data_IF_985106886808
#
_entry.id   IF_985106886808
#
_cell.length_a   1.000
_cell.length_b   1.000
_cell.length_c   1.000
_cell.angle_alpha   90.00
_cell.angle_beta   90.00
_cell.angle_gamma   90.00
#
_symmetry.space_group_name_H-M   'P 1'
#
loop_
_entity.id
_entity.type
_entity.pdbx_description
1 polymer ?
#
# COMPACT_ATOMS: atom_id res chain seq x y z
N UNK A 1 19.95 11.08 -12.42
CA UNK A 1 18.63 10.65 -12.34
C UNK A 1 17.77 11.56 -11.79
N UNK A 2 16.93 12.35 -12.66
CA UNK A 2 15.64 12.44 -12.03
C UNK A 2 14.72 12.08 -11.01
N UNK A 3 14.99 12.50 -9.99
CA UNK A 3 13.59 12.01 -8.66
C UNK A 3 12.76 12.78 -8.94
N UNK A 4 12.03 12.05 -9.76
CA UNK A 4 10.44 12.67 -10.01
C UNK A 4 9.68 12.50 -8.23
N UNK A 5 9.98 13.67 -7.60
CA UNK A 5 9.59 14.61 -6.45
C UNK A 5 7.90 14.64 -6.51
N UNK A 6 7.09 13.67 -7.55
CA UNK A 6 5.45 14.11 -7.80
C UNK A 6 4.87 13.90 -5.92
N UNK A 7 5.25 15.01 -5.72
CA UNK A 7 4.14 14.86 -4.58
C UNK A 7 3.17 14.02 -3.74
N UNK A 8 4.19 13.45 -3.19
CA UNK A 8 3.84 11.98 -2.48
C UNK A 8 3.04 10.62 -3.32
N UNK A 9 3.44 11.04 -4.55
CA UNK A 9 3.00 9.55 -5.25
C UNK A 9 3.93 8.48 -5.04
N UNK A 10 3.67 7.30 -4.92
CA UNK A 10 4.59 6.37 -4.66
C UNK A 10 3.92 5.11 -5.32
N UNK A 11 5.15 4.67 -6.11
CA UNK A 11 4.65 3.36 -6.87
C UNK A 11 5.41 2.19 -5.83
N UNK A 12 4.72 1.15 -5.69
CA UNK A 12 4.79 -0.02 -4.31
C UNK A 12 5.03 -1.49 -5.16
N UNK A 13 5.84 -2.22 -5.33
CA UNK A 13 5.88 -3.53 -5.66
C UNK A 13 5.84 -4.73 -4.42
N UNK A 14 5.10 -5.18 -4.33
CA UNK A 14 4.98 -6.37 -3.18
C UNK A 14 4.12 -7.23 -3.32
N UNK A 15 3.98 -8.12 -2.30
CA UNK A 15 3.01 -8.98 -2.22
C UNK A 15 1.62 -8.54 -1.23
N UNK A 16 0.24 -8.70 -1.97
CA UNK A 16 -0.96 -7.86 -1.07
C UNK A 16 -0.98 -9.45 0.40
N UNK A 17 -1.38 -8.79 1.31
CA UNK A 17 -1.52 -9.56 2.56
C UNK A 17 -3.00 -9.02 3.14
N UNK A 18 -3.98 -10.14 3.03
CA UNK A 18 -5.29 -9.48 3.61
C UNK A 18 -5.24 -10.08 5.17
N UNK A 19 -5.82 -8.88 6.07
CA UNK A 19 -5.37 -9.00 7.34
C UNK A 19 -6.42 -8.17 8.34
N UNK A 20 -7.16 -9.11 9.17
CA UNK A 20 -7.86 -8.41 10.31
C UNK A 20 -8.74 -6.80 9.20
N UNK A 21 -9.30 -7.71 8.30
CA UNK A 21 -10.73 -6.55 7.43
C UNK A 21 -9.47 -5.67 6.27
N UNK A 22 -8.08 -5.38 6.74
CA UNK A 22 -7.08 -4.76 5.69
C UNK A 22 -6.63 -5.05 4.65
N UNK A 23 -6.14 -4.07 3.66
CA UNK A 23 -5.80 -4.93 2.71
C UNK A 23 -4.15 -4.41 3.06
N UNK A 24 -3.11 -5.33 2.68
CA UNK A 24 -1.96 -4.71 3.41
C UNK A 24 -0.99 -5.32 1.80
N UNK A 25 -0.10 -4.63 1.80
CA UNK A 25 1.19 -4.37 1.16
C UNK A 25 2.45 -4.91 1.64
N UNK A 26 2.88 -6.26 1.68
CA UNK A 26 4.50 -6.38 1.91
C UNK A 26 5.36 -5.84 0.98
N UNK A 27 6.36 -5.10 1.00
CA UNK A 27 7.20 -4.50 0.29
C UNK A 27 8.74 -4.67 0.90
N UNK A 28 9.25 -6.03 0.86
CA UNK A 28 10.53 -6.67 1.98
C UNK A 28 9.92 -6.99 3.27
N UNK A 29 10.38 -5.95 3.79
CA UNK A 29 10.27 -6.16 5.34
C UNK A 29 9.62 -4.73 5.95
N UNK A 30 8.55 -4.40 5.30
CA UNK A 30 7.93 -2.85 5.13
C UNK A 30 6.72 -3.63 4.91
N UNK A 31 5.58 -2.78 5.65
CA UNK A 31 4.28 -3.65 6.07
C UNK A 31 3.09 -2.09 5.35
N UNK A 32 2.78 -2.25 4.68
CA UNK A 32 1.70 -0.86 3.87
C UNK A 32 0.50 -1.24 3.87
N UNK A 33 -0.37 -0.36 4.68
CA UNK A 33 -1.86 -0.56 4.36
C UNK A 33 -2.09 0.18 3.03
N UNK A 34 -3.00 -0.50 2.60
CA UNK A 34 -4.00 0.25 1.21
C UNK A 34 -5.04 0.44 1.34
N UNK A 35 -5.43 1.52 1.46
CA UNK A 35 -6.25 2.51 1.20
C UNK A 35 -7.22 2.66 0.11
N UNK A 36 -8.10 2.89 0.03
CA UNK A 36 -8.88 3.01 -1.24
C UNK A 36 -9.83 1.90 -1.69
N UNK A 37 -10.74 2.31 -2.31
CA UNK A 37 -12.02 1.29 -3.16
C UNK A 37 -11.20 0.07 -4.20
N UNK A 38 -10.13 0.78 -4.46
CA UNK A 38 -9.91 -0.21 -5.52
C UNK A 38 -8.02 -1.16 -4.74
N UNK A 39 -8.82 -0.75 -3.47
CA UNK A 39 -7.49 -1.66 -2.35
C UNK A 39 -7.97 -3.34 -2.44
N UNK A 40 -9.70 -2.94 -2.07
CA UNK A 40 -10.62 -4.26 -1.96
C UNK A 40 -10.70 -5.22 -2.87
N UNK A 41 -9.74 -4.80 -4.65
CA UNK A 41 -9.56 -5.68 -5.94
C UNK A 41 -8.56 -6.51 -5.58
N UNK A 42 -7.94 -6.04 -5.09
CA UNK A 42 -6.27 -6.77 -5.33
C UNK A 42 -6.40 -7.97 -4.47
N UNK A 43 -6.04 -9.16 -5.40
CA UNK A 43 -6.12 -10.45 -4.79
C UNK A 43 -5.01 -10.52 -3.75
N UNK A 44 -5.30 -11.25 -2.59
CA UNK A 44 -4.29 -11.52 -1.37
C UNK A 44 -3.21 -12.69 -2.07
N UNK A 45 -2.23 -13.07 -1.51
CA UNK A 45 -1.14 -14.13 -1.99
C UNK A 45 -0.47 -13.78 -3.45
N UNK A 46 -0.83 -12.53 -3.77
CA UNK A 46 -0.31 -12.50 -5.27
C UNK A 46 0.89 -10.86 -5.54
N UNK A 47 1.76 -11.09 -5.85
CA UNK A 47 2.68 -9.85 -5.70
C UNK A 47 1.95 -8.43 -6.83
N UNK A 48 1.82 -7.53 -6.87
CA UNK A 48 0.85 -6.70 -6.87
C UNK A 48 1.64 -5.23 -6.98
N UNK A 49 1.84 -4.97 -8.19
CA UNK A 49 2.21 -3.42 -8.44
C UNK A 49 1.10 -2.13 -7.96
N UNK A 50 1.31 -1.54 -7.08
CA UNK A 50 0.37 -0.46 -6.68
C UNK A 50 0.74 1.19 -6.66
N UNK A 51 0.27 1.92 -7.11
CA UNK A 51 0.72 3.33 -7.23
C UNK A 51 -0.41 4.18 -6.44
N UNK A 52 0.09 5.20 -5.42
CA UNK A 52 -0.78 5.85 -5.03
C UNK A 52 0.15 6.72 -4.17
N UNK A 53 -0.37 7.56 -2.93
CA UNK A 53 -0.36 8.58 -2.27
C UNK A 53 0.13 8.63 -1.08
N UNK A 54 1.28 8.41 -0.84
CA UNK A 54 1.52 8.10 1.13
C UNK A 54 0.72 9.08 2.13
N UNK A 55 -0.13 8.19 3.14
CA UNK A 55 -0.78 8.73 4.42
C UNK A 55 -0.44 8.39 5.36
N UNK A 56 -1.15 8.77 6.34
CA UNK A 56 -1.24 8.36 7.78
C UNK A 56 -1.77 6.91 8.12
N UNK A 57 -0.90 6.41 8.52
CA UNK A 57 -1.84 4.86 9.34
C UNK A 57 -2.86 5.22 9.89
N UNK A 58 -3.81 4.71 9.09
CA UNK A 58 -5.55 4.52 10.10
C UNK A 58 -4.65 3.84 11.89
N UNK A 59 -5.66 4.52 12.74
CA UNK A 59 -5.80 4.28 14.56
C UNK A 59 -6.01 2.33 13.83
N UNK A 60 -5.77 1.78 14.72
CA UNK A 60 -5.96 -0.08 14.74
C UNK A 60 -5.54 -0.92 13.22
N UNK A 61 -4.71 0.10 12.66
CA UNK A 61 -4.02 -0.90 11.54
C UNK A 61 -2.72 -1.40 11.62
N UNK A 62 -2.33 -2.38 11.26
CA UNK A 62 -1.11 -3.28 11.44
C UNK A 62 -0.11 -3.35 10.88
N UNK A 63 -0.24 -1.92 9.67
CA UNK A 63 0.66 -1.59 8.87
C UNK A 63 1.78 -0.80 9.36
N UNK A 64 2.84 -0.47 9.48
CA UNK A 64 3.83 0.23 9.42
C UNK A 64 3.96 1.45 8.55
N UNK A 65 3.21 1.80 7.44
CA UNK A 65 3.07 2.70 6.56
C UNK A 65 2.03 2.43 6.22
N UNK A 66 1.37 3.58 5.63
CA UNK A 66 -0.09 3.70 4.63
C UNK A 66 -0.15 3.99 3.25
N UNK A 67 -0.89 4.04 2.24
CA UNK A 67 -0.89 4.53 0.92
C UNK A 67 -2.19 4.22 0.38
N UNK A 68 -2.43 5.59 0.33
CA UNK A 68 -4.12 5.64 -0.90
C UNK A 68 -4.18 4.97 -1.97
N UNK A 69 -4.52 4.48 -2.74
CA UNK A 69 -4.58 4.00 -4.41
C UNK A 69 -5.43 4.89 -4.61
N UNK A 70 -4.48 6.07 -5.82
CA UNK A 70 -5.29 6.54 -6.83
C UNK A 70 -6.02 5.92 -7.95
#
# INVERSE_FOLDING_TARGET
MPTDLVRGHRALRGTVEHRDGWTLLRTGDTTWALLGGNAADLPAGQSATVTGVQTAVPAGCPASRALTLR
#
